data_IF_821852580782
#
_entry.id   IF_821852580782
#
_cell.length_a   1.000
_cell.length_b   1.000
_cell.length_c   1.000
_cell.angle_alpha   90.00
_cell.angle_beta   90.00
_cell.angle_gamma   90.00
#
_symmetry.space_group_name_H-M   'P 1'
#
loop_
_entity.id
_entity.type
_entity.pdbx_description
1 polymer ?
#
# COMPACT_ATOMS: atom_id res chain seq x y z
N UNK A 1 -11.10 -22.97 1.57
CA UNK A 1 -10.99 -21.76 2.45
C UNK A 1 -11.16 -20.81 1.64
N UNK A 2 -12.04 -19.73 2.73
CA UNK A 2 -12.36 -18.00 2.26
C UNK A 2 -11.45 -17.58 2.97
N UNK A 3 -10.31 -17.02 2.31
CA UNK A 3 -9.27 -16.04 2.40
C UNK A 3 -9.92 -14.50 3.14
N UNK A 4 -10.18 -14.47 4.38
CA UNK A 4 -10.69 -13.66 4.79
C UNK A 4 -10.19 -12.38 5.89
N UNK A 5 -9.03 -12.82 5.61
CA UNK A 5 -7.99 -12.16 5.93
C UNK A 5 -7.22 -11.00 5.26
N UNK A 6 -6.62 -9.86 5.43
CA UNK A 6 -5.56 -9.02 5.14
C UNK A 6 -4.29 -8.95 6.01
N UNK A 7 -2.94 -9.54 5.11
CA UNK A 7 -2.08 -9.28 6.05
C UNK A 7 -1.33 -7.99 6.21
N UNK A 8 -0.82 -7.37 7.24
CA UNK A 8 -0.27 -6.02 7.10
C UNK A 8 1.64 -5.92 6.93
N UNK A 9 1.79 -5.30 6.00
CA UNK A 9 2.97 -4.61 5.81
C UNK A 9 3.39 -2.92 6.13
N UNK A 10 4.34 -3.05 7.37
CA UNK A 10 5.24 -1.59 7.70
C UNK A 10 5.95 -1.61 7.90
N UNK A 11 6.31 -0.79 8.53
CA UNK A 11 7.82 -0.32 9.53
C UNK A 11 8.16 -1.39 10.36
N UNK A 12 7.14 -1.73 10.42
CA UNK A 12 7.36 -2.89 12.11
C UNK A 12 7.23 -4.54 11.53
N UNK A 13 6.33 -4.10 10.46
CA UNK A 13 6.05 -6.05 9.70
C UNK A 13 6.75 -6.11 8.55
N UNK A 14 7.89 -6.99 8.42
CA UNK A 14 8.40 -7.17 7.19
C UNK A 14 7.90 -7.81 5.99
N UNK A 15 8.21 -7.88 5.19
CA UNK A 15 7.45 -8.95 3.64
C UNK A 15 8.09 -10.17 3.72
N UNK A 16 8.81 -10.50 4.84
CA UNK A 16 9.22 -11.98 4.81
C UNK A 16 7.74 -12.59 5.75
N UNK A 17 7.55 -12.23 6.57
CA UNK A 17 6.12 -12.89 7.04
C UNK A 17 5.03 -12.80 6.12
N UNK A 18 4.52 -11.60 4.68
CA UNK A 18 4.07 -12.05 4.28
C UNK A 18 3.77 -13.49 3.43
N UNK A 19 5.08 -13.86 3.22
CA UNK A 19 5.90 -14.94 1.91
C UNK A 19 5.24 -16.19 2.81
N UNK A 20 5.51 -16.31 4.14
CA UNK A 20 5.64 -17.57 5.20
C UNK A 20 3.68 -17.39 5.20
N UNK A 21 2.45 -16.52 5.09
CA UNK A 21 1.38 -16.71 4.80
C UNK A 21 0.55 -16.77 3.81
N UNK A 22 1.61 -16.74 2.44
CA UNK A 22 0.47 -16.39 1.56
C UNK A 22 -0.37 -16.51 0.99
N UNK A 23 -0.76 -18.53 1.70
CA UNK A 23 -1.82 -19.52 1.62
C UNK A 23 -3.04 -18.89 2.28
N UNK A 24 -2.91 -18.03 3.31
CA UNK A 24 -3.65 -17.47 3.90
C UNK A 24 -4.73 -16.46 3.70
N UNK A 25 -3.84 -15.66 2.73
CA UNK A 25 -4.07 -13.99 2.57
C UNK A 25 -4.00 -13.87 1.28
N UNK A 26 -5.24 -12.96 0.41
CA UNK A 26 -4.83 -12.21 -0.84
C UNK A 26 -4.30 -10.65 -0.70
N UNK A 27 -5.10 -10.24 0.19
CA UNK A 27 -5.11 -8.64 0.43
C UNK A 27 -3.89 -8.26 1.46
N UNK A 28 -2.70 -7.52 1.24
CA UNK A 28 -2.30 -6.62 1.87
C UNK A 28 -2.69 -5.02 2.43
N UNK A 29 -2.52 -5.23 3.93
CA UNK A 29 -2.60 -3.35 3.98
C UNK A 29 -1.04 -3.17 4.35
N UNK A 30 -1.30 -2.13 3.39
CA UNK A 30 0.47 -1.46 3.42
C UNK A 30 0.07 0.11 3.66
N UNK A 31 1.07 0.14 5.16
CA UNK A 31 1.32 1.29 5.69
C UNK A 31 2.99 1.48 5.88
N UNK A 32 3.45 2.76 5.43
CA UNK A 32 4.66 2.50 6.10
C UNK A 32 4.97 4.43 6.97
N UNK A 33 5.63 4.70 7.02
CA UNK A 33 5.43 6.03 8.14
C UNK A 33 6.95 6.69 7.83
N UNK A 34 8.11 5.84 7.41
CA UNK A 34 9.18 6.56 7.49
C UNK A 34 9.15 6.93 5.97
N UNK A 35 10.61 8.08 5.55
CA UNK A 35 10.69 8.25 4.06
C UNK A 35 11.32 7.12 3.34
N UNK A 36 11.33 5.56 3.58
CA UNK A 36 12.40 5.00 3.03
C UNK A 36 11.53 4.42 1.54
N UNK A 37 12.37 4.59 0.59
CA UNK A 37 11.83 4.24 -0.63
C UNK A 37 12.11 3.09 -1.23
N UNK A 38 13.19 2.47 -0.23
CA UNK A 38 12.99 0.71 -0.64
C UNK A 38 11.67 0.14 -0.16
N UNK A 39 10.88 0.61 0.60
CA UNK A 39 9.92 0.32 1.07
C UNK A 39 8.66 -0.11 0.11
N UNK A 40 8.58 0.92 -0.60
CA UNK A 40 7.63 1.10 -1.72
C UNK A 40 7.94 -0.23 -2.53
N UNK A 41 9.12 -0.48 -2.79
CA UNK A 41 9.71 -1.06 -3.56
C UNK A 41 9.30 -2.61 -3.15
N UNK A 42 8.36 -2.91 -1.94
CA UNK A 42 7.69 -4.39 -1.71
C UNK A 42 6.46 -4.22 -2.46
N UNK A 43 5.77 -3.24 -2.70
CA UNK A 43 4.95 -3.35 -3.72
C UNK A 43 4.69 -4.29 -5.05
N UNK A 44 5.69 -3.88 -5.26
CA UNK A 44 6.07 -4.62 -6.94
C UNK A 44 6.42 -6.20 -6.35
N UNK A 45 7.05 -6.31 -5.65
CA UNK A 45 7.34 -8.06 -4.87
C UNK A 45 5.95 -8.60 -4.83
N UNK A 46 5.16 -7.96 -3.97
CA UNK A 46 3.75 -8.28 -3.28
C UNK A 46 2.65 -8.54 -4.48
N UNK A 47 2.96 -7.53 -5.54
CA UNK A 47 2.09 -7.91 -6.76
C UNK A 47 2.61 -8.52 -7.58
N UNK A 48 3.78 -8.80 -7.85
CA UNK A 48 4.74 -10.42 -8.58
C UNK A 48 3.61 -11.37 -7.94
N UNK A 49 3.57 -11.41 -6.39
CA UNK A 49 3.01 -12.57 -5.54
C UNK A 49 1.58 -12.56 -5.65
N UNK A 50 1.29 -11.58 -6.70
CA UNK A 50 -0.54 -11.83 -7.22
C UNK A 50 -1.18 -11.21 -5.36
N UNK A 51 -0.42 -10.46 -4.82
CA UNK A 51 -1.36 -10.07 -3.71
C UNK A 51 -2.28 -8.61 -4.23
N UNK A 52 -3.86 -8.45 -3.64
CA UNK A 52 -4.06 -6.82 -3.70
C UNK A 52 -3.89 -6.32 -2.54
N UNK A 53 -3.39 -4.83 -2.90
CA UNK A 53 -2.66 -3.95 -2.28
C UNK A 53 -3.37 -2.94 -2.11
N UNK A 54 -4.09 -2.36 -0.71
CA UNK A 54 -4.47 -1.88 0.41
C UNK A 54 -3.55 -0.83 0.69
N UNK A 55 -3.55 0.33 0.03
CA UNK A 55 -2.43 1.66 0.33
C UNK A 55 -2.85 2.37 1.65
N UNK A 56 -2.44 2.59 2.94
CA UNK A 56 -2.63 3.58 3.69
C UNK A 56 -2.09 4.95 3.35
N UNK A 57 -3.04 5.99 2.90
CA UNK A 57 -2.60 7.45 2.96
C UNK A 57 -1.69 8.13 3.74
N UNK A 58 -0.81 9.01 3.16
CA UNK A 58 0.38 9.83 4.04
C UNK A 58 -0.41 10.47 4.84
N UNK A 59 -2.03 10.81 4.62
CA UNK A 59 -2.56 12.11 5.80
C UNK A 59 -2.99 11.02 6.79
N UNK A 60 -3.13 9.88 6.33
CA UNK A 60 -3.42 8.88 8.48
C UNK A 60 -1.93 8.73 8.35
N UNK A 61 -1.28 9.38 8.47
CA UNK A 61 0.38 9.12 8.90
C UNK A 61 0.64 10.81 9.10
N UNK A 62 0.08 11.44 9.22
CA UNK A 62 0.12 12.94 9.58
C UNK A 62 1.13 13.58 8.74
N UNK A 63 1.55 13.43 7.10
CA UNK A 63 2.79 13.52 5.89
C UNK A 63 2.33 13.53 4.74
N UNK A 64 3.15 14.53 4.15
CA UNK A 64 2.49 14.52 2.48
C UNK A 64 3.30 13.98 2.05
N UNK A 65 2.23 13.52 0.97
CA UNK A 65 2.54 12.73 -0.21
C UNK A 65 3.95 13.29 -1.45
N UNK A 66 5.00 12.64 -1.60
CA UNK A 66 6.14 13.24 -2.65
C UNK A 66 5.40 13.44 -4.25
N UNK A 67 6.19 13.90 -4.87
CA UNK A 67 5.46 13.79 -6.40
C UNK A 67 6.17 12.24 -6.67
N UNK A 68 7.38 11.91 -6.21
CA UNK A 68 7.94 10.31 -6.66
C UNK A 68 6.93 9.29 -6.02
N UNK A 69 6.67 9.39 -5.10
CA UNK A 69 5.49 8.70 -4.51
C UNK A 69 4.31 8.67 -5.78
N UNK A 70 3.91 9.72 -5.81
CA UNK A 70 2.51 9.91 -6.76
C UNK A 70 3.15 8.86 -8.08
N UNK A 71 4.18 9.16 -8.49
CA UNK A 71 4.82 8.76 -10.28
C UNK A 71 4.86 7.11 -9.61
N UNK A 72 5.30 6.65 -8.56
CA UNK A 72 5.73 5.11 -8.21
C UNK A 72 3.80 4.70 -8.11
N UNK A 73 3.16 5.16 -7.60
CA UNK A 73 2.03 4.38 -7.62
C UNK A 73 1.05 4.53 -8.68
N UNK A 74 1.34 5.09 -9.51
CA UNK A 74 0.70 5.38 -10.67
C UNK A 74 1.41 4.76 -11.73
N UNK A 75 2.26 4.20 -11.95
CA UNK A 75 3.05 3.10 -12.33
C UNK A 75 2.45 1.63 -12.16
N UNK A 76 2.49 1.69 -10.74
CA UNK A 76 2.31 0.16 -10.01
C UNK A 76 1.30 -0.20 -9.38
N UNK A 77 -0.26 0.67 -9.86
CA UNK A 77 -1.86 0.53 -9.97
C UNK A 77 -1.75 -0.30 -8.51
N UNK A 78 -2.14 0.55 -7.62
CA UNK A 78 -2.91 0.16 -6.22
C UNK A 78 -4.59 -0.07 -6.66
N UNK A 79 -4.73 -1.56 -5.48
CA UNK A 79 -5.96 -1.53 -5.75
C UNK A 79 -6.98 -1.09 -5.02
N UNK A 80 -6.20 -0.51 -3.93
CA UNK A 80 -7.43 -0.06 -3.13
C UNK A 80 -6.71 1.13 -2.13
N UNK A 81 -6.98 2.50 -1.80
CA UNK A 81 -6.36 3.62 -1.14
C UNK A 81 -7.38 3.94 0.04
N UNK A 82 -6.45 3.69 1.41
CA UNK A 82 -7.94 4.32 2.44
C UNK A 82 -7.04 5.45 2.41
N UNK A 83 -7.69 6.63 2.80
CA UNK A 83 -8.37 8.45 2.75
C UNK A 83 -8.74 8.72 4.29
N UNK A 84 -8.07 9.62 4.79
CA UNK A 84 -9.27 10.53 5.23
C UNK A 84 -10.36 10.92 4.82
N UNK A 85 -11.67 11.05 4.85
CA UNK A 85 -12.88 12.01 4.05
C UNK A 85 -12.75 13.19 3.61
N UNK A 86 -12.00 14.19 3.93
CA UNK A 86 -11.81 15.45 4.35
C UNK A 86 -10.81 15.58 2.75
N UNK A 87 -9.96 14.52 2.73
CA UNK A 87 -8.57 14.79 1.33
C UNK A 87 -9.48 13.62 0.47
N UNK A 88 -10.90 13.65 0.08
CA UNK A 88 -11.08 12.81 -0.59
C UNK A 88 -10.94 13.43 -2.43
N UNK A 89 -11.16 14.41 -2.14
CA UNK A 89 -10.78 15.70 -3.42
C UNK A 89 -9.59 16.01 -3.49
N UNK A 90 -8.46 15.48 -2.80
CA UNK A 90 -7.07 16.03 -2.94
C UNK A 90 -6.81 14.66 -4.07
N UNK A 91 -7.16 13.38 -3.23
CA UNK A 91 -6.67 12.16 -3.82
C UNK A 91 -7.19 11.57 -5.57
N UNK A 92 -8.44 12.24 -5.31
CA UNK A 92 -8.59 12.03 -6.65
C UNK A 92 -8.35 13.12 -7.41
N UNK A 93 -7.75 14.26 -7.41
CA UNK A 93 -6.94 15.35 -8.21
C UNK A 93 -5.32 13.97 -8.59
N UNK A 94 -4.67 13.89 -7.27
CA UNK A 94 -3.80 12.82 -7.47
C UNK A 94 -4.09 11.26 -8.41
N UNK A 95 -4.66 11.16 -8.46
CA UNK A 95 -4.75 9.72 -9.34
C UNK A 95 -5.76 9.35 -10.09
N UNK A 96 -6.51 11.06 -10.84
CA UNK A 96 -7.38 11.13 -12.19
C UNK A 96 -6.29 11.21 -13.41
N UNK A 97 -7.07 10.04 -14.19
CA UNK A 97 -6.56 9.28 -15.26
C UNK A 97 -6.46 10.54 -16.14
#
# INVERSE_FOLDING_TARGET
MSKKIALRVSDLESIQTVKKLKKKSNWIWFDYFKKDEMKLQNIKTLKKMKFQICYVSHDLQNRKIKKKEISFFKKNKLDMLIIKKEKINIWKKIFKH
#
